data_IF_119716358180
#
_entry.id   IF_119716358180
#
_cell.length_a   1.000
_cell.length_b   1.000
_cell.length_c   1.000
_cell.angle_alpha   90.00
_cell.angle_beta   90.00
_cell.angle_gamma   90.00
#
_symmetry.space_group_name_H-M   'P 1'
#
loop_
_entity.id
_entity.type
_entity.pdbx_description
1 polymer ?
#
# COMPACT_ATOMS: atom_id res chain seq x y z
N UNK A 1 -27.69 -8.86 -31.12
CA UNK A 1 -26.94 -10.14 -30.53
C UNK A 1 -25.92 -9.34 -30.22
N UNK A 2 -25.47 -9.22 -28.75
CA UNK A 2 -24.15 -8.38 -28.15
C UNK A 2 -24.17 -9.57 -26.87
N UNK A 3 -22.99 -9.92 -26.85
CA UNK A 3 -23.02 -10.81 -25.54
C UNK A 3 -22.33 -9.52 -24.58
N UNK A 4 -22.94 -9.34 -23.19
CA UNK A 4 -22.03 -8.97 -22.01
C UNK A 4 -21.82 -9.67 -21.35
N UNK A 5 -20.28 -9.67 -21.32
CA UNK A 5 -19.91 -10.33 -20.15
C UNK A 5 -19.53 -9.37 -19.51
N UNK A 6 -19.98 -9.63 -18.10
CA UNK A 6 -20.18 -8.29 -17.02
C UNK A 6 -19.36 -8.70 -15.85
N UNK A 7 -17.83 -7.85 -15.58
CA UNK A 7 -17.34 -7.87 -14.18
C UNK A 7 -16.62 -6.57 -13.83
N UNK A 8 -16.73 -6.43 -12.61
CA UNK A 8 -16.02 -5.75 -11.44
C UNK A 8 -16.19 -4.04 -11.64
N UNK A 9 -16.23 -3.55 -10.37
CA UNK A 9 -17.55 -2.56 -9.96
C UNK A 9 -16.63 -1.69 -9.89
N UNK A 10 -17.06 -0.56 -11.71
CA UNK A 10 -17.37 0.15 -12.35
C UNK A 10 -16.91 1.52 -10.91
N UNK A 11 -15.84 2.15 -10.37
CA UNK A 11 -15.59 3.15 -9.54
C UNK A 11 -15.59 4.23 -10.55
N UNK A 12 -16.21 5.60 -10.55
CA UNK A 12 -16.66 6.48 -11.18
C UNK A 12 -15.69 8.12 -10.07
N UNK A 13 -14.42 8.13 -10.70
CA UNK A 13 -14.15 9.61 -10.05
C UNK A 13 -14.85 11.00 -10.34
N UNK A 14 -15.70 11.51 -9.58
CA UNK A 14 -16.22 13.09 -10.20
C UNK A 14 -15.90 14.40 -9.16
N UNK A 15 -15.07 15.01 -9.36
CA UNK A 15 -14.94 16.21 -8.52
C UNK A 15 -16.05 16.99 -8.54
N UNK A 16 -16.93 17.72 -7.16
CA UNK A 16 -18.19 17.83 -6.45
C UNK A 16 -18.12 19.26 -5.52
N UNK A 17 -18.18 20.04 -6.48
CA UNK A 17 -18.17 21.51 -6.18
C UNK A 17 -19.30 22.50 -5.10
N UNK A 18 -20.20 21.35 -4.79
CA UNK A 18 -21.32 21.69 -3.70
C UNK A 18 -21.94 21.35 -3.28
N UNK A 19 -22.42 21.79 -1.75
CA UNK A 19 -23.25 21.37 -0.80
C UNK A 19 -24.45 20.76 -1.34
N UNK A 20 -25.00 21.19 -2.20
CA UNK A 20 -26.52 19.77 -2.41
C UNK A 20 -25.70 18.35 -3.01
N UNK A 21 -24.58 18.48 -3.30
CA UNK A 21 -24.06 17.34 -3.98
C UNK A 21 -23.15 16.56 -2.83
N UNK A 22 -22.73 17.33 -1.77
CA UNK A 22 -22.72 16.47 -0.71
C UNK A 22 -23.89 15.84 -0.10
N UNK A 23 -25.23 16.32 -0.12
CA UNK A 23 -25.94 15.75 1.00
C UNK A 23 -26.61 14.70 -0.06
N UNK A 24 -26.58 14.56 -1.16
CA UNK A 24 -27.42 13.50 -1.80
C UNK A 24 -26.31 12.60 -2.57
N UNK A 25 -25.08 12.37 -2.20
CA UNK A 25 -23.75 11.72 -1.86
C UNK A 25 -23.77 10.84 -0.48
N UNK A 26 -24.01 12.09 0.69
CA UNK A 26 -24.39 11.18 2.10
C UNK A 26 -25.73 10.58 1.88
N UNK A 27 -26.76 10.55 0.88
CA UNK A 27 -27.63 10.09 1.17
C UNK A 27 -27.63 8.47 0.26
N UNK A 28 -26.41 8.76 -0.51
CA UNK A 28 -26.34 7.39 -1.11
C UNK A 28 -25.11 6.51 -1.05
N UNK A 29 -24.33 7.02 0.17
CA UNK A 29 -23.32 6.43 0.79
C UNK A 29 -24.70 5.66 2.00
N UNK A 30 -25.61 6.46 2.40
CA UNK A 30 -26.42 5.46 3.21
C UNK A 30 -27.31 4.64 3.11
N UNK A 31 -27.26 4.17 1.55
CA UNK A 31 -28.12 3.59 0.68
C UNK A 31 -27.19 2.59 -0.29
N UNK A 32 -25.56 3.02 -0.20
CA UNK A 32 -25.16 1.78 -0.76
C UNK A 32 -24.05 0.81 0.43
N UNK A 33 -24.92 0.11 1.05
CA UNK A 33 -24.26 -1.02 1.46
C UNK A 33 -24.19 -2.08 0.43
N UNK A 34 -23.40 -1.80 -0.09
CA UNK A 34 -22.29 -2.67 -1.08
C UNK A 34 -21.77 -3.80 -0.55
N UNK A 35 -22.61 -4.37 0.70
CA UNK A 35 -21.76 -5.68 1.38
C UNK A 35 -22.26 -6.67 0.13
N UNK A 36 -20.48 -7.48 -0.23
CA UNK A 36 -20.51 -8.82 -1.71
C UNK A 36 -21.54 -9.60 -1.19
N UNK A 37 -22.33 -10.25 -1.78
CA UNK A 37 -23.77 -10.73 -1.17
C UNK A 37 -23.22 -12.19 -0.71
N UNK A 38 -23.56 -12.13 0.61
CA UNK A 38 -24.02 -13.55 1.33
C UNK A 38 -24.78 -14.40 0.12
N UNK A 39 -24.43 -15.35 -0.20
CA UNK A 39 -25.50 -15.82 -1.36
C UNK A 39 -26.49 -16.65 -0.75
N UNK A 40 -27.85 -16.03 -0.14
CA UNK A 40 -28.44 -16.85 0.78
C UNK A 40 -28.73 -18.36 -0.14
N UNK A 41 -27.76 -19.36 0.14
CA UNK A 41 -28.51 -20.51 -0.37
C UNK A 41 -29.85 -21.19 0.19
N UNK A 42 -30.83 -21.68 -0.37
CA UNK A 42 -32.22 -22.21 0.35
C UNK A 42 -32.51 -23.67 -0.33
N UNK A 43 -32.67 -24.25 0.28
CA UNK A 43 -33.50 -26.10 -0.08
C UNK A 43 -34.53 -26.22 0.57
N UNK A 44 -35.16 -26.71 -0.16
CA UNK A 44 -36.28 -27.67 0.54
C UNK A 44 -35.74 -28.76 0.95
N UNK A 45 -36.44 -29.58 2.41
CA UNK A 45 -35.81 -30.64 2.20
C UNK A 45 -36.89 -31.85 2.90
N UNK A 46 -37.07 -33.09 1.76
CA UNK A 46 -38.49 -34.11 2.68
C UNK A 46 -37.55 -35.19 2.14
N UNK A 47 -38.37 -36.02 2.66
CA UNK A 47 -37.98 -37.75 2.95
C UNK A 47 -39.26 -38.46 2.49
N UNK A 48 -38.87 -39.29 1.74
CA UNK A 48 -39.36 -40.60 1.49
C UNK A 48 -38.89 -41.85 1.73
N UNK A 49 -38.12 -41.70 2.37
CA UNK A 49 -37.56 -43.54 2.78
C UNK A 49 -36.58 -42.76 4.05
N UNK A 50 -35.79 -44.06 4.30
CA UNK A 50 -34.96 -43.76 5.64
C UNK A 50 -33.29 -43.58 5.21
N UNK A 51 -33.26 -43.50 4.12
CA UNK A 51 -32.00 -43.98 3.25
C UNK A 51 -31.56 -42.41 2.83
N UNK A 52 -32.40 -41.61 2.45
CA UNK A 52 -31.96 -40.03 1.80
C UNK A 52 -32.31 -38.74 2.38
N UNK A 53 -32.09 -37.45 2.78
CA UNK A 53 -32.64 -36.89 2.09
C UNK A 53 -33.15 -36.57 0.78
N UNK A 54 -34.34 -35.73 -0.01
CA UNK A 54 -34.15 -35.08 -0.75
C UNK A 54 -33.67 -33.73 -0.80
N UNK A 55 -32.98 -32.90 -1.28
CA UNK A 55 -33.01 -31.88 -1.03
C UNK A 55 -33.18 -31.36 -2.61
N UNK A 56 -34.07 -30.12 -2.64
CA UNK A 56 -35.11 -29.31 -3.82
C UNK A 56 -34.62 -27.86 -3.61
N UNK A 57 -33.54 -27.47 -4.57
CA UNK A 57 -33.21 -26.30 -4.99
C UNK A 57 -34.05 -24.96 -4.88
N UNK A 58 -34.03 -23.57 -5.16
CA UNK A 58 -34.52 -22.79 -5.47
C UNK A 58 -35.38 -22.58 -7.14
N UNK A 59 -34.66 -23.91 -7.78
CA UNK A 59 -34.85 -24.00 -9.43
C UNK A 59 -35.89 -24.94 -9.44
N UNK A 60 -36.63 -25.68 -8.28
CA UNK A 60 -36.90 -27.09 -8.50
C UNK A 60 -36.44 -28.47 -9.41
N UNK A 61 -34.47 -28.26 -8.82
CA UNK A 61 -33.83 -29.73 -8.88
C UNK A 61 -33.27 -30.86 -7.69
N UNK A 62 -34.09 -31.49 -7.85
CA UNK A 62 -33.98 -32.43 -6.58
C UNK A 62 -32.79 -33.12 -6.81
N UNK A 63 -32.30 -33.57 -5.29
CA UNK A 63 -30.53 -34.43 -5.84
C UNK A 63 -31.00 -34.98 -3.82
N UNK A 64 -30.61 -36.38 -4.24
CA UNK A 64 -30.59 -37.10 -2.55
C UNK A 64 -29.06 -36.70 -2.28
N UNK A 65 -29.50 -36.26 -0.72
CA UNK A 65 -28.14 -36.17 0.02
C UNK A 65 -26.60 -35.30 -0.50
N UNK A 66 -27.12 -34.14 -1.26
CA UNK A 66 -26.03 -33.65 -1.97
C UNK A 66 -24.81 -33.25 -0.68
N UNK A 67 -23.75 -33.33 -1.58
CA UNK A 67 -22.71 -32.12 -1.17
C UNK A 67 -23.04 -30.88 -1.12
N UNK A 68 -23.25 -29.77 -0.15
CA UNK A 68 -23.70 -28.35 -0.29
C UNK A 68 -22.23 -27.76 -0.09
N UNK A 69 -22.02 -26.56 -1.37
CA UNK A 69 -20.99 -26.00 -1.10
C UNK A 69 -21.12 -24.45 -0.99
N UNK A 70 -20.89 -23.92 0.28
CA UNK A 70 -20.80 -22.51 0.45
C UNK A 70 -19.81 -21.37 0.68
N UNK A 71 -19.73 -20.46 0.85
CA UNK A 71 -18.65 -19.47 0.78
C UNK A 71 -18.64 -18.76 2.66
N UNK A 72 -17.49 -18.61 3.29
CA UNK A 72 -17.37 -18.67 4.93
C UNK A 72 -18.41 -16.99 4.63
N UNK A 73 -19.00 -16.79 5.71
CA UNK A 73 -20.02 -15.20 5.59
C UNK A 73 -21.51 -15.65 4.55
N UNK A 74 -22.17 -16.88 4.03
CA UNK A 74 -23.16 -17.19 3.30
C UNK A 74 -24.24 -16.91 4.54
N UNK A 75 -25.64 -17.31 3.89
CA UNK A 75 -26.29 -18.19 4.53
C UNK A 75 -27.44 -18.92 4.29
N UNK A 76 -27.20 -19.60 5.01
CA UNK A 76 -28.02 -21.34 4.55
C UNK A 76 -29.11 -21.15 5.13
N UNK A 77 -30.69 -21.39 4.21
CA UNK A 77 -31.87 -21.92 4.97
C UNK A 77 -32.04 -23.31 4.34
N UNK A 78 -32.43 -23.69 5.40
CA UNK A 78 -33.34 -25.19 4.89
C UNK A 78 -34.38 -25.17 5.56
N UNK A 79 -35.65 -25.40 4.60
CA UNK A 79 -37.14 -25.38 4.90
C UNK A 79 -37.14 -26.83 4.88
N UNK A 80 -37.34 -27.35 6.37
CA UNK A 80 -37.64 -28.96 6.67
C UNK A 80 -38.71 -29.12 6.28
N UNK A 81 -39.00 -30.52 5.37
CA UNK A 81 -40.88 -30.91 5.32
C UNK A 81 -40.80 -32.27 5.42
N UNK A 82 -39.39 -32.76 5.81
CA UNK A 82 -39.37 -34.45 6.04
C UNK A 82 -40.44 -34.89 6.71
N UNK A 83 -40.90 -35.02 7.88
CA UNK A 83 -41.68 -35.92 8.32
C UNK A 83 -41.09 -35.27 10.10
N UNK A 84 -42.13 -35.26 10.84
CA UNK A 84 -41.31 -35.76 12.29
C UNK A 84 -40.33 -36.32 13.19
N UNK A 85 -40.41 -37.80 11.99
CA UNK A 85 -39.53 -39.09 12.35
C UNK A 85 -38.31 -38.70 11.68
N UNK A 86 -38.04 -37.66 11.03
CA UNK A 86 -36.67 -36.90 10.34
C UNK A 86 -35.94 -35.94 11.13
N UNK A 87 -35.50 -36.14 11.80
CA UNK A 87 -34.92 -34.95 12.37
C UNK A 87 -33.40 -34.41 11.77
N UNK A 88 -33.21 -33.05 11.39
CA UNK A 88 -32.08 -32.96 10.70
C UNK A 88 -30.92 -32.07 11.11
N UNK A 89 -29.65 -32.47 11.79
CA UNK A 89 -28.71 -31.89 12.45
C UNK A 89 -27.40 -31.32 11.51
N UNK A 90 -27.17 -30.36 11.24
CA UNK A 90 -25.50 -30.11 11.42
C UNK A 90 -24.69 -30.32 12.38
N UNK A 91 -23.33 -30.77 12.05
CA UNK A 91 -22.25 -31.24 12.71
C UNK A 91 -21.32 -30.51 12.39
N UNK A 92 -20.16 -30.31 13.19
CA UNK A 92 -18.78 -29.37 13.21
C UNK A 92 -18.03 -30.61 12.53
N UNK A 93 -16.54 -29.81 12.49
CA UNK A 93 -15.85 -30.91 10.99
C UNK A 93 -15.44 -31.99 11.86
N UNK A 94 -15.37 -31.99 13.38
CA UNK A 94 -14.76 -32.84 14.10
C UNK A 94 -15.83 -34.48 14.05
N UNK A 95 -16.66 -34.42 13.41
CA UNK A 95 -17.75 -35.20 13.67
C UNK A 95 -16.81 -36.59 12.62
N UNK A 96 -16.56 -37.78 13.51
CA UNK A 96 -15.78 -38.89 12.93
C UNK A 96 -16.87 -39.71 11.80
N UNK A 97 -18.34 -39.42 11.24
CA UNK A 97 -19.17 -40.07 10.89
C UNK A 97 -19.79 -41.16 11.79
N UNK A 98 -20.68 -41.99 10.66
CA UNK A 98 -21.57 -42.85 12.20
C UNK A 98 -22.78 -42.54 12.50
N UNK A 99 -23.40 -42.76 13.23
CA UNK A 99 -24.61 -42.16 13.89
C UNK A 99 -24.17 -40.87 14.84
N UNK A 100 -25.41 -40.43 14.29
CA UNK A 100 -25.80 -38.81 15.12
C UNK A 100 -25.37 -39.22 16.20
N UNK A 101 -24.33 -38.16 16.94
CA UNK A 101 -23.73 -37.67 18.22
C UNK A 101 -23.95 -36.19 18.55
N UNK A 102 -24.97 -35.77 19.77
CA UNK A 102 -24.64 -34.13 20.15
C UNK A 102 -23.40 -33.48 20.31
N UNK A 103 -22.82 -34.09 20.42
CA UNK A 103 -21.13 -33.73 21.12
C UNK A 103 -20.51 -33.09 19.76
N UNK A 104 -20.97 -32.97 18.42
CA UNK A 104 -20.04 -32.71 17.23
C UNK A 104 -21.57 -31.46 16.81
N UNK A 105 -22.88 -31.32 17.57
CA UNK A 105 -23.61 -30.25 16.84
C UNK A 105 -22.78 -28.88 16.54
N UNK A 106 -23.16 -28.32 15.69
CA UNK A 106 -22.69 -27.40 14.68
C UNK A 106 -23.46 -25.77 15.84
N UNK A 107 -22.48 -24.91 16.51
CA UNK A 107 -22.90 -24.11 17.08
C UNK A 107 -23.37 -23.04 16.00
N UNK A 108 -24.60 -21.87 16.85
CA UNK A 108 -24.83 -20.90 15.12
C UNK A 108 -25.84 -21.50 14.47
N UNK A 109 -26.17 -22.65 14.17
CA UNK A 109 -27.20 -23.35 13.83
C UNK A 109 -28.81 -22.88 14.40
N UNK A 110 -30.07 -22.22 13.77
CA UNK A 110 -30.95 -21.96 14.77
C UNK A 110 -31.94 -22.93 13.87
N UNK A 111 -32.81 -23.94 15.80
CA UNK A 111 -33.37 -24.53 14.99
C UNK A 111 -32.54 -26.09 14.31
N UNK A 112 -31.56 -26.41 14.80
CA UNK A 112 -30.99 -27.48 14.48
C UNK A 112 -31.75 -28.41 15.33
N UNK A 113 -31.67 -29.69 14.54
CA UNK A 113 -32.59 -30.88 14.99
C UNK A 113 -34.12 -30.90 14.54
N UNK A 114 -34.66 -29.54 13.87
CA UNK A 114 -35.99 -29.49 13.46
C UNK A 114 -36.28 -30.68 12.91
N UNK A 115 -37.35 -31.07 12.29
CA UNK A 115 -38.35 -31.77 11.55
C UNK A 115 -39.27 -31.12 9.96
N UNK A 116 -40.05 -30.26 10.99
CA UNK A 116 -40.82 -29.60 10.24
C UNK A 116 -40.74 -28.02 10.26
N UNK A 117 -39.78 -27.55 10.61
CA UNK A 117 -39.33 -26.10 10.77
C UNK A 117 -38.41 -25.58 9.61
N UNK A 118 -37.94 -24.25 9.63
CA UNK A 118 -36.90 -23.49 9.23
C UNK A 118 -35.69 -23.66 10.05
N UNK A 119 -34.62 -24.41 9.35
CA UNK A 119 -32.99 -24.25 10.01
C UNK A 119 -32.55 -23.23 9.07
N UNK A 120 -31.68 -22.04 9.91
CA UNK A 120 -31.21 -20.97 9.41
C UNK A 120 -29.78 -21.54 10.12
N UNK A 121 -28.66 -21.18 9.11
CA UNK A 121 -26.91 -21.22 9.41
C UNK A 121 -26.40 -20.00 9.36
N UNK A 122 -25.71 -19.04 9.91
CA UNK A 122 -25.55 -18.05 9.39
C UNK A 122 -23.96 -18.19 9.29
N UNK A 123 -23.04 -17.73 8.71
CA UNK A 123 -21.95 -18.29 8.15
C UNK A 123 -21.00 -17.45 8.44
N UNK A 124 -21.10 -16.01 8.57
CA UNK A 124 -20.43 -15.26 9.15
C UNK A 124 -19.45 -15.59 10.49
N UNK A 125 -18.64 -15.68 10.33
CA UNK A 125 -17.46 -16.17 10.99
C UNK A 125 -16.89 -17.72 11.42
N UNK A 126 -17.43 -18.53 10.59
CA UNK A 126 -17.46 -19.53 10.53
C UNK A 126 -16.55 -19.77 9.82
N UNK A 127 -15.22 -20.66 10.32
CA UNK A 127 -14.06 -21.10 9.56
C UNK A 127 -14.29 -22.05 8.20
N UNK A 128 -13.33 -22.01 7.15
CA UNK A 128 -13.35 -22.48 6.58
C UNK A 128 -13.14 -24.06 6.63
N UNK A 129 -14.01 -25.54 5.65
CA UNK A 129 -13.72 -26.87 6.32
C UNK A 129 -15.49 -27.60 5.73
N UNK A 130 -15.11 -28.98 6.23
CA UNK A 130 -16.03 -29.63 6.00
C UNK A 130 -16.85 -30.06 6.79
N UNK A 131 -18.39 -29.55 6.93
CA UNK A 131 -19.47 -29.91 8.03
C UNK A 131 -20.29 -31.01 7.70
N UNK A 132 -20.73 -31.43 8.50
CA UNK A 132 -21.80 -32.68 8.00
C UNK A 132 -22.97 -32.57 8.50
N UNK A 133 -24.54 -32.99 7.71
CA UNK A 133 -25.48 -33.02 8.64
C UNK A 133 -25.92 -34.49 8.50
N UNK A 134 -26.84 -35.03 8.66
CA UNK A 134 -27.64 -36.09 9.61
C UNK A 134 -28.95 -35.86 9.69
N UNK A 135 -30.06 -37.26 9.67
CA UNK A 135 -30.54 -37.31 10.44
C UNK A 135 -30.46 -38.26 11.56
N UNK A 136 -31.11 -37.43 12.80
CA UNK A 136 -31.00 -38.17 14.30
C UNK A 136 -31.33 -39.81 13.92
N UNK A 137 -32.16 -40.08 13.79
CA UNK A 137 -32.95 -41.39 13.46
C UNK A 137 -31.97 -42.27 12.64
N UNK A 138 -31.72 -41.71 11.15
CA UNK A 138 -31.25 -42.71 10.46
C UNK A 138 -29.67 -41.99 9.61
N UNK A 139 -28.79 -43.12 10.19
CA UNK A 139 -27.11 -43.15 10.25
C UNK A 139 -27.19 -42.67 8.47
N UNK A 140 -27.96 -43.39 7.93
CA UNK A 140 -27.63 -43.16 6.16
C UNK A 140 -27.96 -42.10 5.67
N UNK A 141 -29.40 -41.28 6.47
CA UNK A 141 -29.58 -39.71 5.84
C UNK A 141 -28.38 -38.82 6.43
N UNK A 142 -27.09 -38.65 5.76
CA UNK A 142 -25.66 -38.08 5.85
C UNK A 142 -25.07 -37.47 4.61
N UNK A 143 -24.64 -36.54 4.32
CA UNK A 143 -23.65 -35.69 3.60
C UNK A 143 -23.26 -34.31 4.35
N UNK A 144 -21.97 -33.51 3.39
CA UNK A 144 -21.36 -32.92 3.55
C UNK A 144 -21.84 -31.37 3.32
N UNK A 145 -21.10 -30.48 4.03
CA UNK A 145 -21.38 -29.01 3.70
C UNK A 145 -19.70 -28.69 3.32
N UNK A 146 -19.48 -28.38 2.53
CA UNK A 146 -17.92 -27.36 1.87
C UNK A 146 -18.01 -26.08 2.31
N UNK A 147 -17.55 -24.98 3.41
CA UNK A 147 -17.27 -24.04 3.33
C UNK A 147 -15.84 -23.50 2.91
N UNK A 148 -16.04 -22.77 1.92
CA UNK A 148 -14.52 -22.26 1.27
C UNK A 148 -14.67 -20.87 1.77
N UNK A 149 -13.08 -20.47 1.85
CA UNK A 149 -12.58 -19.24 2.29
C UNK A 149 -13.69 -17.56 1.87
N UNK A 150 -13.90 -16.80 2.10
CA UNK A 150 -13.60 -15.60 1.47
C UNK A 150 -13.35 -15.32 -0.02
N UNK A 151 -12.12 -15.10 0.59
CA UNK A 151 -10.83 -14.86 -1.08
C UNK A 151 -9.63 -14.86 -0.40
N UNK A 152 -8.72 -14.36 -0.88
CA UNK A 152 -7.26 -14.47 -0.43
C UNK A 152 -7.37 -13.60 0.88
N UNK A 153 -6.20 -13.89 1.72
CA UNK A 153 -6.21 -12.57 3.20
C UNK A 153 -4.43 -12.59 2.77
N UNK A 154 -3.93 -12.13 1.76
CA UNK A 154 -2.74 -11.49 1.07
C UNK A 154 -1.50 -11.40 2.14
N UNK A 155 -2.03 -10.72 3.43
CA UNK A 155 -1.09 -10.45 4.23
C UNK A 155 -1.08 -11.93 5.40
N UNK A 156 -1.83 -12.54 5.83
CA UNK A 156 -2.09 -13.51 6.44
C UNK A 156 -2.65 -13.02 7.92
N UNK A 157 -2.92 -11.83 7.98
CA UNK A 157 -3.63 -11.02 9.52
C UNK A 157 -5.05 -11.49 10.35
N UNK A 158 -5.64 -12.81 9.21
CA UNK A 158 -6.80 -13.02 9.35
C UNK A 158 -8.36 -12.35 8.92
N UNK A 159 -8.03 -11.36 8.52
CA UNK A 159 -9.03 -10.60 7.76
C UNK A 159 -8.82 -11.23 6.28
N UNK A 160 -10.19 -10.89 5.15
CA UNK A 160 -9.76 -11.74 3.96
C UNK A 160 -9.75 -9.89 3.10
N UNK A 161 -8.88 -10.12 1.87
CA UNK A 161 -8.35 -8.75 1.31
C UNK A 161 -10.09 -7.93 0.50
N UNK A 162 -11.31 -8.64 0.94
CA UNK A 162 -12.45 -8.03 0.79
C UNK A 162 -12.93 -7.32 1.75
N UNK A 163 -12.53 -7.40 2.98
CA UNK A 163 -13.40 -6.79 4.04
C UNK A 163 -11.81 -6.21 4.91
N UNK A 164 -10.70 -6.17 4.17
CA UNK A 164 -9.37 -6.07 4.80
C UNK A 164 -9.78 -4.63 4.66
N UNK A 165 -8.47 -3.29 5.02
CA UNK A 165 -8.14 -2.14 4.86
C UNK A 165 -6.83 -1.54 4.21
N UNK A 166 -6.10 -3.16 4.45
CA UNK A 166 -4.46 -2.31 4.14
C UNK A 166 -3.77 -3.65 3.62
N UNK A 167 -4.29 -4.46 2.65
CA UNK A 167 -4.30 -5.99 2.28
C UNK A 167 -2.97 -6.61 2.45
N UNK A 168 -1.91 -5.48 2.52
CA UNK A 168 -0.13 -6.04 2.73
C UNK A 168 0.53 -5.38 4.12
N UNK A 169 -0.55 -4.76 4.80
CA UNK A 169 -0.11 -4.66 6.33
C UNK A 169 1.03 -3.51 5.53
N UNK A 170 1.49 -2.77 4.82
CA UNK A 170 2.73 -1.69 4.53
C UNK A 170 2.30 -0.46 5.44
N UNK A 171 1.06 -0.28 5.42
CA UNK A 171 0.92 1.36 6.31
C UNK A 171 0.37 1.83 5.35
N UNK A 172 -0.14 1.87 4.25
CA UNK A 172 -0.81 2.34 3.29
C UNK A 172 -2.34 1.37 3.19
N UNK A 173 -3.22 2.49 3.35
CA UNK A 173 -4.48 1.43 2.93
C UNK A 173 -4.79 1.46 1.67
N UNK A 174 -5.40 0.17 1.32
CA UNK A 174 -5.74 -0.02 -0.07
C UNK A 174 -6.09 1.38 -1.07
N UNK A 175 -7.11 2.01 -0.88
CA UNK A 175 -7.42 3.08 -1.22
C UNK A 175 -6.85 4.16 -1.41
N UNK A 176 -5.79 4.25 -0.81
CA UNK A 176 -4.89 5.26 -1.21
C UNK A 176 -3.34 4.67 -2.30
N UNK A 177 -3.54 3.75 -2.14
CA UNK A 177 -2.70 2.62 -3.21
C UNK A 177 -3.66 2.53 -4.49
N UNK A 178 -4.99 3.21 -4.95
CA UNK A 178 -5.91 3.13 -5.88
C UNK A 178 -6.53 1.98 -5.94
N UNK A 179 -7.19 1.06 -5.22
CA UNK A 179 -8.05 -0.12 -4.68
C UNK A 179 -7.54 -1.18 -5.30
N UNK A 180 -8.60 -1.92 -5.93
CA UNK A 180 -8.75 -3.28 -6.35
C UNK A 180 -7.77 -3.44 -7.95
N UNK A 181 -7.28 -2.50 -8.95
CA UNK A 181 -7.05 -2.66 -9.95
C UNK A 181 -5.89 -2.21 -10.17
N UNK A 182 -5.22 -1.05 -9.30
CA UNK A 182 -3.92 -0.05 -9.72
C UNK A 182 -3.09 -0.95 -9.57
N UNK A 183 -2.05 -1.16 -10.69
CA UNK A 183 -0.81 -1.95 -10.89
C UNK A 183 0.18 -0.90 -11.39
N UNK A 184 1.28 -0.46 -10.64
CA UNK A 184 2.19 0.74 -11.36
C UNK A 184 3.07 0.30 -12.22
N UNK A 185 3.75 -0.41 -12.02
CA UNK A 185 5.06 -1.07 -12.40
C UNK A 185 4.75 -1.87 -13.68
N UNK A 186 3.62 -2.57 -13.75
CA UNK A 186 2.83 -3.73 -14.49
C UNK A 186 3.28 -5.03 -14.26
N UNK A 187 3.89 -5.23 -12.72
CA UNK A 187 4.43 -6.88 -12.99
C UNK A 187 3.20 -8.14 -12.72
N UNK A 188 1.79 -7.32 -12.44
CA UNK A 188 0.60 -8.30 -12.49
C UNK A 188 0.46 -8.61 -10.48
N UNK A 189 0.59 -7.46 -9.70
CA UNK A 189 0.38 -7.69 -8.62
C UNK A 189 0.06 -5.84 -8.75
N UNK A 190 -1.26 -5.95 -8.26
CA UNK A 190 -2.01 -4.62 -7.81
C UNK A 190 -0.97 -3.80 -6.74
N UNK A 191 -1.56 -2.79 -6.50
CA UNK A 191 -0.48 -2.01 -5.53
C UNK A 191 -0.86 -2.13 -4.33
N UNK A 192 -2.11 -2.63 -3.87
CA UNK A 192 -2.85 -2.75 -2.72
C UNK A 192 -1.87 -4.50 -2.73
N UNK A 193 -1.68 -4.93 -2.98
CA UNK A 193 -0.91 -6.61 -2.26
C UNK A 193 0.56 -6.47 -3.00
N UNK A 194 1.19 -5.51 -3.38
CA UNK A 194 2.55 -5.29 -3.99
C UNK A 194 3.25 -4.89 -2.58
N UNK A 195 4.53 -5.22 -1.98
CA UNK A 195 5.35 -3.71 -0.96
C UNK A 195 6.12 -3.21 -1.66
N UNK A 196 6.26 -2.72 -3.06
CA UNK A 196 7.06 -2.13 -3.70
C UNK A 196 6.68 -2.33 -5.41
N UNK A 197 5.91 -0.60 -5.16
CA UNK A 197 4.59 -0.74 -6.47
C UNK A 197 5.10 -0.12 -7.60
N UNK A 198 6.47 0.49 -7.81
CA UNK A 198 6.74 0.78 -8.64
C UNK A 198 8.20 0.11 -9.08
N UNK A 199 8.62 -1.17 -8.35
CA UNK A 199 9.60 -1.93 -8.62
C UNK A 199 10.86 -1.74 -8.99
N UNK A 200 11.44 -0.38 -8.06
CA UNK A 200 12.58 0.46 -7.56
C UNK A 200 13.28 -0.36 -6.79
N UNK A 201 13.22 -1.31 -5.49
CA UNK A 201 13.63 -1.80 -4.97
C UNK A 201 13.74 -1.35 -3.49
N UNK A 202 13.29 0.22 -3.01
CA UNK A 202 12.41 0.02 -1.72
C UNK A 202 11.27 -0.18 -1.19
N UNK A 203 10.81 -0.55 -0.45
CA UNK A 203 10.02 -0.88 -0.27
C UNK A 203 9.03 0.40 0.14
N UNK A 204 7.81 0.22 -0.17
CA UNK A 204 6.12 1.19 0.08
C UNK A 204 6.44 1.73 1.38
N UNK A 205 6.16 1.07 2.98
CA UNK A 205 6.43 1.29 3.52
C UNK A 205 7.73 2.31 3.67
N UNK A 206 8.38 2.17 3.03
CA UNK A 206 9.88 3.28 3.88
C UNK A 206 9.64 4.44 2.61
N UNK A 207 8.69 4.25 1.97
CA UNK A 207 8.68 5.37 0.52
C UNK A 207 7.60 6.51 1.14
N UNK A 208 6.10 5.50 1.49
CA UNK A 208 5.04 6.53 2.14
C UNK A 208 5.92 7.08 3.34
N UNK A 209 7.15 7.05 4.04
CA UNK A 209 7.80 7.36 4.82
C UNK A 209 7.49 7.02 6.73
N UNK A 210 6.77 5.60 6.75
CA UNK A 210 6.67 5.14 7.72
C UNK A 210 7.96 4.33 8.13
N UNK A 211 8.26 3.55 9.06
CA UNK A 211 9.29 2.67 9.95
C UNK A 211 9.27 1.18 9.32
N UNK A 212 10.11 0.45 9.07
CA UNK A 212 10.49 -0.65 8.89
C UNK A 212 11.25 -0.90 9.29
N UNK A 213 11.45 -1.69 10.68
CA UNK A 213 12.71 -1.51 11.70
C UNK A 213 13.38 -2.88 11.40
N UNK A 214 12.28 -4.19 10.95
CA UNK A 214 12.88 -5.78 10.63
C UNK A 214 12.57 -6.01 9.14
N UNK A 215 12.59 -4.87 8.16
CA UNK A 215 12.98 -5.08 6.99
C UNK A 215 11.71 -6.56 6.24
N UNK A 216 10.55 -6.46 6.70
CA UNK A 216 9.53 -7.63 6.53
C UNK A 216 8.16 -6.86 5.50
N UNK A 217 8.70 -5.57 5.14
CA UNK A 217 7.52 -5.03 4.48
C UNK A 217 6.35 -4.41 5.41
N UNK A 218 6.34 -4.61 6.55
CA UNK A 218 5.17 -4.14 7.43
C UNK A 218 5.37 -3.22 8.21
N UNK A 219 4.50 -2.23 8.12
CA UNK A 219 4.62 -0.83 8.86
C UNK A 219 5.24 -1.56 10.54
N UNK A 220 6.14 -1.01 11.31
CA UNK A 220 6.60 -1.18 12.21
C UNK A 220 7.75 -1.94 12.53
N UNK A 221 7.53 -2.77 13.65
CA UNK A 221 8.25 -4.09 14.50
C UNK A 221 7.62 -4.67 15.04
N UNK A 222 7.85 -6.40 14.40
CA UNK A 222 7.03 -7.43 14.75
C UNK A 222 7.49 -7.52 16.52
N UNK A 223 6.77 -8.55 17.43
CA UNK A 223 5.48 -8.90 16.83
C UNK A 223 4.14 -8.37 16.60
N UNK A 224 3.28 -8.15 15.52
CA UNK A 224 2.09 -7.78 14.88
C UNK A 224 0.98 -8.20 16.07
N UNK A 225 0.15 -7.34 16.07
CA UNK A 225 -1.64 -7.51 16.19
C UNK A 225 -2.38 -6.70 15.62
N UNK A 226 -3.62 -6.88 15.01
CA UNK A 226 -4.14 -6.49 14.01
C UNK A 226 -5.96 -6.09 14.35
N UNK A 227 -6.78 -5.02 14.05
CA UNK A 227 -7.61 -4.46 13.86
C UNK A 227 -8.28 -5.61 13.30
N UNK A 228 -10.12 -5.26 13.90
CA UNK A 228 -10.52 -6.58 13.66
C UNK A 228 -11.02 -5.65 11.72
N UNK A 229 -10.80 -4.48 10.99
CA UNK A 229 -10.50 -4.51 9.69
C UNK A 229 -9.05 -4.44 9.15
N UNK A 230 -8.70 -5.19 9.79
CA UNK A 230 -7.18 -5.35 8.74
C UNK A 230 -5.90 -4.69 9.29
N UNK A 231 -6.34 -3.51 10.13
CA UNK A 231 -4.58 -2.63 9.62
C UNK A 231 -4.14 -3.21 11.19
N UNK A 232 -2.88 -3.04 10.84
CA UNK A 232 -1.73 -2.95 12.08
C UNK A 232 -2.21 -1.79 13.33
N UNK A 233 -1.82 -2.54 14.36
CA UNK A 233 -2.04 -1.65 15.79
C UNK A 233 -0.87 -1.07 16.18
N UNK A 234 -1.05 0.47 16.74
CA UNK A 234 -0.05 1.05 17.55
C UNK A 234 0.36 2.00 16.15
N UNK A 235 0.12 1.98 14.89
CA UNK A 235 0.38 2.45 13.62
C UNK A 235 -0.59 4.11 13.90
N UNK A 236 0.23 4.84 13.39
CA UNK A 236 -0.74 6.57 12.58
C UNK A 236 -0.77 6.41 11.44
N UNK A 237 -1.78 5.45 10.68
CA UNK A 237 -1.85 6.16 9.10
C UNK A 237 -1.99 7.34 9.00
N UNK A 238 -1.50 7.83 7.53
CA UNK A 238 -1.36 8.76 7.28
C UNK A 238 -2.59 9.37 6.30
N UNK A 239 -2.79 10.28 6.08
CA UNK A 239 -3.31 10.80 5.06
C UNK A 239 -2.78 10.63 3.61
N UNK A 240 -3.46 10.96 2.61
CA UNK A 240 -3.23 11.13 0.98
C UNK A 240 -1.96 12.30 1.29
N UNK A 241 -2.43 13.33 2.00
CA UNK A 241 -1.07 14.79 1.94
C UNK A 241 -0.29 14.49 2.65
N UNK A 242 -0.22 13.18 3.61
CA UNK A 242 0.99 12.89 4.64
C UNK A 242 1.65 11.89 4.18
N UNK A 243 1.07 11.35 3.43
CA UNK A 243 2.43 10.25 2.84
C UNK A 243 3.42 11.05 1.34
N UNK A 244 4.70 10.95 1.82
CA UNK A 244 5.55 10.93 1.29
C UNK A 244 5.34 11.44 -0.17
N UNK A 245 5.78 12.37 -0.96
CA UNK A 245 6.08 13.15 -2.10
C UNK A 245 7.48 14.33 -2.01
N UNK A 246 8.75 13.47 -1.86
CA UNK A 246 10.06 14.35 -1.55
C UNK A 246 10.67 15.39 -2.70
N UNK A 247 9.95 15.48 -3.67
CA UNK A 247 10.45 16.26 -5.18
C UNK A 247 8.79 16.74 -5.19
N UNK A 248 7.59 17.04 -4.52
CA UNK A 248 6.56 17.82 -4.82
C UNK A 248 5.95 17.42 -6.16
N UNK A 249 6.01 16.50 -6.92
CA UNK A 249 5.72 16.37 -8.29
C UNK A 249 4.17 15.72 -8.05
N UNK A 250 3.73 15.54 -7.04
CA UNK A 250 2.59 15.12 -6.79
C UNK A 250 1.54 13.50 -7.36
N UNK A 251 2.92 12.67 -7.32
CA UNK A 251 3.10 10.99 -7.73
C UNK A 251 3.32 11.19 -6.39
N UNK A 252 3.63 10.00 -5.22
CA UNK A 252 3.77 9.86 -3.90
C UNK A 252 4.84 8.75 -4.41
N UNK A 253 5.88 8.75 -3.40
CA UNK A 253 7.33 8.19 -3.71
C UNK A 253 7.34 6.88 -3.99
N UNK A 254 6.05 6.41 -3.33
CA UNK A 254 5.94 4.06 -3.25
C UNK A 254 5.55 4.04 -4.66
N UNK A 255 5.06 5.39 -5.81
CA UNK A 255 4.87 5.24 -7.43
C UNK A 255 5.76 5.77 -8.02
N UNK A 256 6.75 6.19 -7.33
CA UNK A 256 7.49 6.93 -8.22
C UNK A 256 9.08 6.74 -8.55
N UNK A 257 9.04 5.31 -9.58
CA UNK A 257 10.63 4.53 -10.25
C UNK A 257 11.78 5.53 -10.10
N UNK A 258 12.30 5.12 -9.33
CA UNK A 258 13.41 5.60 -8.33
C UNK A 258 14.85 4.98 -8.94
N UNK A 259 16.39 5.66 -8.43
CA UNK A 259 17.20 4.64 -8.60
C UNK A 259 18.66 5.33 -8.01
N UNK A 260 19.29 4.52 -7.88
CA UNK A 260 20.90 5.29 -7.05
C UNK A 260 21.62 5.84 -7.77
N UNK A 261 21.79 6.90 -6.98
CA UNK A 261 22.21 8.11 -7.51
C UNK A 261 24.19 7.92 -7.40
N UNK A 262 24.49 8.13 -8.56
CA UNK A 262 26.03 8.06 -8.30
C UNK A 262 26.72 9.57 -9.00
N UNK A 263 28.08 9.61 -8.49
CA UNK A 263 28.52 10.68 -8.69
C UNK A 263 29.40 10.61 -10.34
N UNK A 264 29.50 12.24 -11.13
CA UNK A 264 29.82 11.38 -12.46
C UNK A 264 30.83 12.83 -12.18
N UNK A 265 31.20 14.14 -11.94
CA UNK A 265 32.06 14.72 -12.19
C UNK A 265 31.67 15.94 -10.82
N UNK A 266 33.49 15.90 -10.62
CA UNK A 266 33.76 16.81 -9.66
C UNK A 266 33.89 18.66 -9.88
N UNK A 267 33.93 19.52 -9.04
CA UNK A 267 34.04 20.67 -9.32
C UNK A 267 35.36 20.64 -9.50
N UNK A 268 36.29 21.75 -9.93
CA UNK A 268 37.88 21.92 -10.07
C UNK A 268 38.02 23.45 -9.59
N UNK A 269 39.16 23.54 -8.74
CA UNK A 269 40.03 24.77 -7.79
C UNK A 269 39.54 25.43 -9.15
N UNK A 270 39.98 27.35 -8.89
CA UNK A 270 40.28 28.35 -9.64
C UNK A 270 41.16 29.45 -9.03
N UNK A 271 41.76 29.85 -9.86
CA UNK A 271 42.50 31.08 -9.49
C UNK A 271 42.24 32.00 -10.18
N UNK A 272 41.80 33.68 -9.65
CA UNK A 272 41.42 34.51 -10.76
C UNK A 272 41.57 35.53 -9.72
N UNK A 273 41.60 36.84 -10.36
CA UNK A 273 41.49 38.07 -9.59
C UNK A 273 40.26 38.59 -9.23
N UNK A 274 40.45 39.26 -8.26
CA UNK A 274 39.00 40.01 -7.98
C UNK A 274 38.29 40.63 -8.74
N UNK A 275 36.81 40.68 -8.92
CA UNK A 275 35.89 40.63 -9.69
C UNK A 275 35.50 40.46 -11.04
N UNK A 276 36.62 38.77 -11.05
CA UNK A 276 36.32 38.04 -12.14
C UNK A 276 34.69 37.66 -11.93
N UNK A 277 34.51 36.81 -13.06
CA UNK A 277 33.53 35.89 -12.69
C UNK A 277 33.76 34.41 -13.00
N UNK A 278 33.62 33.21 -11.87
CA UNK A 278 33.70 32.19 -12.21
C UNK A 278 32.90 31.27 -12.32
N UNK A 279 32.92 30.23 -12.50
CA UNK A 279 32.17 28.79 -12.57
C UNK A 279 32.89 27.78 -11.98
N UNK A 280 31.76 26.89 -11.25
CA UNK A 280 32.60 25.61 -11.09
C UNK A 280 31.07 24.51 -11.01
N UNK A 281 31.51 23.35 -11.95
CA UNK A 281 30.67 22.45 -12.31
C UNK A 281 30.92 21.32 -11.72
N UNK A 282 29.95 20.61 -11.34
CA UNK A 282 29.75 19.17 -10.75
C UNK A 282 28.72 18.37 -11.48
N UNK A 283 28.75 17.30 -11.32
CA UNK A 283 27.69 16.32 -11.41
C UNK A 283 26.92 14.70 -10.78
N UNK A 284 25.92 14.71 -11.00
CA UNK A 284 25.52 13.40 -10.96
C UNK A 284 25.30 12.58 -12.19
N UNK A 285 24.58 11.09 -11.47
CA UNK A 285 23.53 10.66 -12.55
C UNK A 285 22.79 9.32 -11.44
N UNK A 286 21.92 9.08 -12.11
CA UNK A 286 20.99 8.04 -12.02
C UNK A 286 21.02 6.72 -12.92
N UNK A 287 20.40 5.61 -12.22
CA UNK A 287 20.69 4.30 -13.44
C UNK A 287 19.88 4.58 -14.05
N UNK A 288 19.75 4.38 -15.46
CA UNK A 288 18.94 4.48 -16.53
C UNK A 288 17.79 5.76 -16.85
N UNK A 289 18.46 6.92 -15.72
CA UNK A 289 17.93 8.31 -15.54
C UNK A 289 16.59 8.25 -14.86
N UNK A 290 15.85 7.22 -14.17
CA UNK A 290 15.35 7.26 -12.96
C UNK A 290 15.64 8.00 -12.46
N UNK A 291 14.38 8.56 -11.44
CA UNK A 291 13.78 9.52 -10.53
C UNK A 291 15.16 10.86 -10.76
N UNK A 292 14.53 11.82 -9.99
CA UNK A 292 14.43 13.46 -9.82
C UNK A 292 16.24 13.34 -9.77
N UNK A 293 17.01 14.11 -9.91
CA UNK A 293 18.35 14.96 -9.43
C UNK A 293 18.11 16.40 -8.70
N UNK A 294 17.87 16.63 -7.80
CA UNK A 294 17.90 17.94 -6.93
C UNK A 294 19.60 18.13 -6.83
N UNK A 295 19.78 19.39 -7.08
CA UNK A 295 20.94 19.83 -6.59
C UNK A 295 21.00 21.20 -5.52
N UNK A 296 21.91 21.04 -4.82
CA UNK A 296 22.14 21.97 -3.64
C UNK A 296 23.49 22.26 -4.01
N UNK A 297 24.16 23.72 -4.43
CA UNK A 297 25.45 23.72 -4.20
C UNK A 297 25.54 24.68 -2.76
N UNK A 298 26.48 23.68 -1.96
CA UNK A 298 27.38 24.19 -0.70
C UNK A 298 28.62 24.93 -0.69
N UNK A 299 28.94 25.70 0.15
CA UNK A 299 29.71 26.66 0.71
C UNK A 299 30.37 26.42 2.21
N UNK A 300 31.38 26.30 2.20
CA UNK A 300 32.77 26.79 3.88
C UNK A 300 33.46 27.88 3.17
N UNK A 301 33.36 28.30 4.58
CA UNK A 301 34.42 29.42 4.53
C UNK A 301 35.36 29.33 6.31
N UNK A 302 35.45 27.61 6.68
CA UNK A 302 36.07 27.65 7.67
C UNK A 302 37.18 26.28 7.24
N UNK A 303 37.56 26.20 6.05
CA UNK A 303 38.45 24.94 5.79
C UNK A 303 37.67 23.64 5.62
N UNK A 304 36.37 23.52 5.32
CA UNK A 304 35.67 22.18 5.08
C UNK A 304 34.90 21.88 6.68
N UNK A 305 35.20 22.60 8.13
CA UNK A 305 34.68 22.53 9.05
C UNK A 305 33.21 22.45 9.31
N UNK A 306 32.51 23.31 8.67
CA UNK A 306 31.22 23.86 8.48
C UNK A 306 30.77 23.73 7.06
N UNK A 307 29.83 23.90 6.48
CA UNK A 307 29.27 22.88 5.33
C UNK A 307 27.52 24.06 5.01
N UNK A 308 26.96 24.98 4.25
CA UNK A 308 25.84 25.72 3.92
C UNK A 308 25.59 25.34 3.15
N UNK A 309 24.32 25.52 2.65
CA UNK A 309 23.32 25.24 1.15
C UNK A 309 23.78 27.02 0.85
N UNK A 310 24.17 27.56 -0.15
CA UNK A 310 24.34 28.56 -0.91
C UNK A 310 23.18 29.46 -0.28
N UNK A 311 22.11 29.22 -1.04
CA UNK A 311 20.63 29.77 -0.43
C UNK A 311 20.64 30.17 0.78
N UNK A 312 20.75 29.11 1.83
CA UNK A 312 20.54 29.31 3.43
C UNK A 312 21.59 30.42 3.23
N UNK A 313 23.22 30.34 3.30
CA UNK A 313 24.15 31.34 3.46
C UNK A 313 23.70 32.67 2.65
N UNK A 314 23.14 32.71 1.79
CA UNK A 314 23.07 34.09 1.48
C UNK A 314 21.64 34.78 1.75
N UNK A 315 20.65 33.99 2.62
CA UNK A 315 19.56 34.60 3.41
C UNK A 315 19.91 35.38 4.73
N UNK A 316 21.02 34.12 5.36
CA UNK A 316 21.25 34.51 6.25
C UNK A 316 22.30 35.85 6.79
N UNK A 317 23.30 35.93 5.34
CA UNK A 317 24.27 37.13 4.96
C UNK A 317 23.84 37.51 3.97
N UNK A 318 23.11 38.91 4.18
CA UNK A 318 22.24 39.54 3.16
C UNK A 318 23.96 40.41 2.37
N UNK A 319 24.81 40.73 2.66
CA UNK A 319 25.81 41.99 2.57
C UNK A 319 26.93 40.89 2.73
N UNK A 320 26.78 39.82 2.12
CA UNK A 320 27.79 38.69 1.94
C UNK A 320 28.53 39.05 0.26
N UNK A 321 29.80 38.49 0.47
CA UNK A 321 30.58 38.93 -1.32
C UNK A 321 30.03 37.77 -2.13
N UNK A 322 30.14 38.64 -3.50
CA UNK A 322 30.12 37.68 -5.10
C UNK A 322 28.27 37.68 -4.91
N UNK A 323 27.99 37.70 -6.58
CA UNK A 323 26.68 37.58 -6.83
C UNK A 323 26.96 35.62 -6.70
N UNK A 324 25.89 34.87 -6.07
CA UNK A 324 25.35 33.53 -6.67
C UNK A 324 24.72 33.49 -7.97
N UNK A 325 24.48 32.42 -8.59
CA UNK A 325 23.59 31.76 -9.78
C UNK A 325 23.94 30.39 -9.59
N UNK A 326 22.70 30.34 -10.53
CA UNK A 326 22.83 28.34 -10.68
C UNK A 326 23.06 27.44 -9.03
N UNK A 327 22.38 28.19 -8.39
CA UNK A 327 22.99 27.46 -6.89
C UNK A 327 21.87 26.15 -6.55
N UNK A 328 21.08 26.06 -7.45
CA UNK A 328 20.54 24.48 -7.85
C UNK A 328 20.35 23.73 -9.40
N UNK A 329 21.82 24.02 -10.13
CA UNK A 329 22.33 23.56 -10.58
C UNK A 329 23.28 22.41 -10.88
N UNK A 330 23.94 22.04 -11.74
CA UNK A 330 25.24 21.51 -12.44
C UNK A 330 25.68 22.22 -12.10
N UNK A 331 25.52 23.57 -12.38
CA UNK A 331 27.18 24.54 -12.27
C UNK A 331 26.48 25.47 -11.95
N UNK A 332 27.43 26.49 -10.94
CA UNK A 332 27.50 27.28 -10.30
C UNK A 332 28.11 28.21 -10.77
N UNK A 333 27.82 29.44 -10.69
CA UNK A 333 28.63 30.59 -11.02
C UNK A 333 28.43 31.75 -9.74
N UNK A 334 29.79 32.37 -10.02
CA UNK A 334 29.57 33.31 -9.11
C UNK A 334 30.50 34.78 -9.67
N UNK A 335 29.89 36.06 -9.78
CA UNK A 335 29.95 36.89 -10.55
C UNK A 335 30.48 37.64 -9.43
N UNK A 336 31.68 38.83 -9.70
CA UNK A 336 32.36 39.65 -9.06
C UNK A 336 33.03 39.38 -8.02
N UNK A 337 33.80 38.22 -8.13
CA UNK A 337 34.30 37.91 -6.70
C UNK A 337 35.18 38.74 -5.94
N UNK A 338 35.25 38.58 -4.60
CA UNK A 338 35.88 39.52 -3.77
C UNK A 338 37.74 38.94 -3.32
N UNK A 339 38.13 39.68 -2.81
CA UNK A 339 39.35 38.93 -2.07
C UNK A 339 38.96 38.86 -0.41
N UNK A 340 38.16 39.37 0.12
CA UNK A 340 37.18 38.18 1.21
C UNK A 340 36.61 36.87 0.91
N UNK A 341 36.10 36.31 -0.33
CA UNK A 341 36.45 35.05 -0.35
C UNK A 341 37.39 33.78 -0.87
N UNK A 342 38.74 34.59 -0.40
CA UNK A 342 40.00 33.76 -0.88
C UNK A 342 40.13 32.49 0.35
N UNK A 343 40.16 31.36 -0.22
CA UNK A 343 40.08 29.96 0.44
C UNK A 343 38.58 29.53 0.33
N UNK A 344 37.72 30.27 0.32
CA UNK A 344 36.41 29.51 0.21
C UNK A 344 36.67 28.11 -0.59
N UNK A 345 35.39 27.00 -0.75
CA UNK A 345 35.53 25.85 -1.07
C UNK A 345 33.70 26.07 -1.14
N UNK A 346 33.71 25.09 -2.37
CA UNK A 346 32.62 24.84 -2.93
C UNK A 346 32.77 23.35 -3.29
N UNK A 347 31.10 22.62 -3.06
CA UNK A 347 30.85 20.82 -3.18
C UNK A 347 28.95 21.47 -4.35
N UNK A 348 28.89 20.37 -4.91
CA UNK A 348 27.86 19.91 -5.12
C UNK A 348 27.19 18.63 -4.12
N UNK A 349 25.88 19.09 -3.34
CA UNK A 349 25.26 17.88 -2.30
C UNK A 349 24.53 18.01 -3.79
N UNK A 350 23.68 16.30 -3.67
CA UNK A 350 23.00 16.27 -5.18
C UNK A 350 22.29 15.29 -3.97
N UNK A 351 20.91 14.99 -4.45
CA UNK A 351 19.74 13.89 -3.52
C UNK A 351 19.21 13.61 -4.69
N UNK A 352 18.38 12.10 -4.55
CA UNK A 352 17.20 11.96 -5.46
C UNK A 352 16.07 11.11 -4.53
N UNK A 353 15.11 12.50 -4.31
CA UNK A 353 13.95 12.82 -3.66
C UNK A 353 13.23 11.28 -3.57
N UNK A 354 12.68 11.18 -4.98
CA UNK A 354 11.76 10.48 -5.24
C UNK A 354 11.87 8.20 -4.90
N UNK A 355 13.44 8.67 -4.65
CA UNK A 355 14.09 7.38 -4.47
C UNK A 355 14.59 7.45 -2.77
N UNK A 356 13.71 7.18 -2.12
CA UNK A 356 13.85 7.11 -0.69
C UNK A 356 15.45 6.08 -0.08
N UNK A 357 15.24 5.22 -0.16
CA UNK A 357 15.96 4.13 0.09
C UNK A 357 17.89 4.54 -0.05
N UNK A 358 18.37 5.35 -1.36
CA UNK A 358 19.43 5.63 -0.97
C UNK A 358 20.25 7.24 -0.42
N UNK A 359 21.32 6.79 -0.94
CA UNK A 359 21.86 7.85 0.15
C UNK A 359 22.63 9.21 -0.66
N UNK A 360 22.15 10.09 -0.17
CA UNK A 360 22.65 11.38 -0.16
C UNK A 360 24.22 11.75 -1.18
N UNK A 361 24.71 12.17 -2.16
CA UNK A 361 25.87 11.80 -2.82
C UNK A 361 26.50 13.78 -2.83
N UNK A 362 28.01 13.42 -2.56
CA UNK A 362 28.09 14.91 -2.48
C UNK A 362 29.62 14.71 -3.07
N UNK A 363 29.78 16.05 -3.92
CA UNK A 363 31.24 15.75 -4.82
C UNK A 363 32.26 15.98 -3.56
N UNK A 364 33.28 15.74 -4.25
CA UNK A 364 34.91 16.98 -3.91
C UNK A 364 34.92 18.20 -4.23
N UNK A 365 35.53 19.05 -3.61
CA UNK A 365 35.01 20.73 -3.06
C UNK A 365 36.40 20.66 -3.76
N UNK A 366 36.20 22.53 -4.20
CA UNK A 366 36.73 23.61 -5.13
C UNK A 366 37.10 24.75 -4.57
N UNK A 367 38.19 24.70 -4.39
CA UNK A 367 39.21 26.05 -3.92
C UNK A 367 39.01 27.66 -4.53
N UNK A 368 37.75 28.36 -4.12
CA UNK A 368 38.63 29.74 -4.97
C UNK A 368 39.33 30.36 -4.17
N UNK A 369 40.79 30.59 -5.26
CA UNK A 369 41.91 31.66 -4.61
C UNK A 369 41.79 32.98 -5.64
N UNK A 370 41.32 33.88 -4.96
CA UNK A 370 41.11 35.59 -5.23
C UNK A 370 42.62 36.20 -5.25
N UNK A 371 43.06 36.65 -6.15
CA UNK A 371 44.17 37.81 -5.83
C UNK A 371 44.35 39.03 -6.22
N UNK A 372 44.27 39.78 -5.81
CA UNK A 372 44.53 41.43 -5.90
C UNK A 372 44.90 41.76 -7.48
N UNK A 373 44.92 42.48 -8.30
CA UNK A 373 45.56 42.78 -9.75
C UNK A 373 47.34 43.56 -9.31
N UNK A 374 48.02 42.63 -10.24
CA UNK A 374 49.20 43.28 -10.30
C UNK A 374 49.74 44.70 -11.08
N UNK A 375 49.89 45.86 -10.23
CA UNK A 375 49.59 46.95 -11.11
C UNK A 375 50.93 47.36 -11.31
N UNK A 376 52.00 47.03 -10.97
CA UNK A 376 53.40 47.45 -10.77
C UNK A 376 54.10 46.55 -11.75
N UNK A 377 53.45 45.20 -12.38
CA UNK A 377 53.69 44.07 -13.17
C UNK A 377 55.05 43.48 -12.82
N UNK A 378 55.37 43.41 -11.61
CA UNK A 378 56.48 42.38 -10.81
C UNK A 378 56.19 41.02 -10.91
N UNK A 379 55.23 40.56 -11.28
CA UNK A 379 54.70 39.20 -11.06
C UNK A 379 54.27 38.69 -9.65
N UNK A 380 53.78 39.45 -8.42
CA UNK A 380 53.82 39.44 -7.23
C UNK A 380 52.34 40.32 -7.38
N UNK A 381 51.25 39.92 -7.00
CA UNK A 381 49.59 40.52 -6.95
C UNK A 381 49.35 41.37 -5.79
N UNK A 382 49.64 42.49 -6.09
CA UNK A 382 49.64 43.80 -5.34
C UNK A 382 48.97 43.84 -3.47
N UNK A 383 48.99 43.63 -2.78
CA UNK A 383 48.53 43.41 -1.49
C UNK A 383 47.73 43.69 -0.62
#
# INVERSE_FOLDING_TARGET
MFNFVKNHKGYFILFLDNFLSKLFFLLFLIASNFTVFATDVTYTITAINTENFTFENSLGVTTNDPTITLVAGDKLTLVLNAGTSHPFWILNPSFPGGSYNSTYNQAGVVNNGGTEITLVWDLTGVAPGTYFYICENHPNMTGTIVVTPLGPDTDGDGVYDVDDLDDDNDGITDVLEGGDDLDTDLDGKENRIDSDSDDDGCSDVVEAGYTDGDSDGIVGVGPYEYTAEGLVKNVTYKTFDDIDDLDGNSTKDFLEKGSTLSKTTDPTSVSVLQYSKVTFIGGGSTVDNLGTILYNWQITSDDGASWYNISKYTEDNPSHPGTYSGVTNDTLTIDSVTIAMEGFRYRLYMETPAFKCDKDVTTNDATLSVFKPDFDSDGIPDD
#
